data_IF_583868886985
#
_entry.id   IF_583868886985
#
_cell.length_a   1.000
_cell.length_b   1.000
_cell.length_c   1.000
_cell.angle_alpha   90.00
_cell.angle_beta   90.00
_cell.angle_gamma   90.00
#
_symmetry.space_group_name_H-M   'P 1'
#
loop_
_entity.id
_entity.type
_entity.pdbx_description
1 polymer ?
#
# COMPACT_ATOMS: atom_id res chain seq x y z
N UNK A 1 -16.04 -24.91 -24.92
CA UNK A 1 -14.81 -25.27 -25.09
C UNK A 1 -14.37 -24.93 -23.52
N UNK A 2 -13.77 -26.20 -22.67
CA UNK A 2 -13.27 -25.94 -21.48
C UNK A 2 -12.28 -24.30 -21.26
N UNK A 3 -12.66 -23.41 -20.71
CA UNK A 3 -11.69 -22.27 -20.43
C UNK A 3 -10.36 -22.95 -20.11
N UNK A 4 -8.87 -22.72 -20.10
CA UNK A 4 -8.22 -23.07 -19.47
C UNK A 4 -8.16 -22.19 -18.61
N UNK A 5 -8.11 -22.52 -16.76
CA UNK A 5 -8.01 -21.70 -15.83
C UNK A 5 -6.47 -20.90 -16.00
N UNK A 6 -6.23 -19.75 -16.24
CA UNK A 6 -5.23 -18.96 -16.00
C UNK A 6 -4.41 -19.50 -17.12
N UNK A 7 -4.54 -19.37 -18.67
CA UNK A 7 -3.93 -19.22 -19.83
C UNK A 7 -2.62 -17.91 -19.66
N UNK A 8 -2.16 -17.12 -18.92
CA UNK A 8 -1.25 -16.04 -19.52
C UNK A 8 -0.17 -16.39 -18.82
N UNK A 9 0.38 -15.97 -19.62
CA UNK A 9 2.10 -15.84 -20.05
C UNK A 9 2.97 -14.65 -19.54
N UNK A 10 3.92 -14.39 -19.17
CA UNK A 10 5.11 -13.33 -19.17
C UNK A 10 5.23 -12.85 -17.82
N UNK A 11 4.09 -12.41 -17.07
CA UNK A 11 3.81 -11.69 -16.05
C UNK A 11 3.79 -12.69 -14.88
N UNK A 12 3.62 -14.44 -14.93
CA UNK A 12 3.51 -15.31 -13.96
C UNK A 12 3.06 -16.70 -14.77
N UNK A 13 2.14 -17.39 -14.11
CA UNK A 13 1.57 -18.65 -14.26
C UNK A 13 2.89 -20.01 -14.33
N UNK A 14 4.40 -19.69 -14.13
CA UNK A 14 5.28 -20.84 -13.98
C UNK A 14 5.04 -21.75 -12.67
N UNK A 15 4.70 -22.48 -13.12
CA UNK A 15 4.53 -24.02 -12.24
C UNK A 15 5.98 -24.56 -11.67
N UNK A 16 6.21 -24.93 -10.39
CA UNK A 16 7.38 -25.49 -10.16
C UNK A 16 7.46 -25.81 -8.84
N UNK A 17 8.50 -26.10 -7.97
CA UNK A 17 8.61 -26.64 -6.96
C UNK A 17 9.97 -25.91 -6.17
N UNK A 18 10.23 -26.10 -4.88
CA UNK A 18 10.89 -25.33 -3.92
C UNK A 18 13.11 -25.89 -4.21
N UNK A 19 12.74 -27.19 -4.94
CA UNK A 19 14.13 -27.63 -5.22
C UNK A 19 14.27 -26.66 -6.77
N UNK A 20 13.92 -26.80 -7.75
CA UNK A 20 13.79 -25.70 -8.76
C UNK A 20 14.19 -24.67 -9.02
N UNK A 21 13.36 -23.83 -7.79
CA UNK A 21 13.80 -22.21 -7.34
C UNK A 21 14.90 -22.35 -6.65
N UNK A 22 15.55 -23.35 -5.62
CA UNK A 22 16.31 -22.72 -5.25
C UNK A 22 17.80 -23.13 -6.16
N UNK A 23 18.16 -23.78 -7.03
CA UNK A 23 18.34 -24.11 -8.28
C UNK A 23 18.62 -22.78 -9.23
N UNK A 24 17.67 -21.81 -9.08
CA UNK A 24 17.66 -21.09 -9.77
C UNK A 24 18.39 -19.46 -8.85
N UNK A 25 17.98 -19.40 -8.25
CA UNK A 25 18.65 -18.76 -6.96
C UNK A 25 19.55 -19.17 -6.74
N UNK A 26 20.63 -20.37 -6.89
CA UNK A 26 21.72 -20.54 -6.74
C UNK A 26 22.70 -19.77 -8.31
N UNK A 27 21.85 -19.73 -9.53
CA UNK A 27 22.38 -19.49 -10.58
C UNK A 27 22.02 -17.79 -10.29
N UNK A 28 21.16 -17.61 -9.95
CA UNK A 28 21.29 -16.03 -10.11
C UNK A 28 22.28 -15.35 -8.93
N UNK A 29 22.30 -16.14 -7.76
CA UNK A 29 23.67 -15.43 -6.62
C UNK A 29 24.97 -15.48 -7.19
N UNK A 30 25.39 -16.81 -7.85
CA UNK A 30 26.46 -16.92 -7.99
C UNK A 30 26.42 -17.72 -9.84
N UNK A 31 26.45 -17.18 -11.17
CA UNK A 31 26.15 -18.18 -12.10
C UNK A 31 26.84 -18.78 -12.51
N UNK A 32 26.48 -19.95 -13.40
CA UNK A 32 28.05 -20.78 -14.05
C UNK A 32 28.16 -19.74 -15.11
N UNK A 33 29.69 -20.18 -15.36
CA UNK A 33 30.50 -18.86 -16.55
C UNK A 33 29.69 -19.10 -17.62
N UNK A 34 28.93 -19.83 -18.37
CA UNK A 34 27.86 -19.46 -19.53
C UNK A 34 26.87 -18.70 -19.07
N UNK A 35 26.51 -18.81 -17.95
CA UNK A 35 24.79 -17.14 -17.66
C UNK A 35 25.23 -16.56 -16.88
N UNK A 36 26.65 -15.94 -16.69
CA UNK A 36 27.40 -14.68 -15.92
C UNK A 36 26.71 -13.60 -16.45
N UNK A 37 26.80 -12.90 -17.46
CA UNK A 37 26.20 -11.67 -18.46
C UNK A 37 24.81 -11.83 -18.44
N UNK A 38 24.41 -12.86 -18.57
CA UNK A 38 22.94 -12.76 -18.55
C UNK A 38 21.86 -12.47 -17.50
N UNK A 39 22.61 -13.26 -16.57
CA UNK A 39 22.31 -13.05 -14.93
C UNK A 39 22.72 -11.50 -14.43
N UNK A 40 24.27 -10.68 -14.82
CA UNK A 40 24.40 -9.50 -14.48
C UNK A 40 23.75 -8.95 -14.87
N UNK A 41 23.34 -9.05 -16.32
CA UNK A 41 22.39 -8.44 -16.93
C UNK A 41 20.89 -8.06 -16.18
N UNK A 42 20.17 -9.39 -15.62
CA UNK A 42 19.10 -9.48 -14.88
C UNK A 42 19.03 -8.97 -13.64
N UNK A 43 20.56 -8.16 -13.47
CA UNK A 43 20.66 -7.35 -11.74
C UNK A 43 20.47 -6.00 -12.31
N UNK A 44 20.56 -6.05 -12.97
CA UNK A 44 21.09 -4.33 -13.26
C UNK A 44 20.34 -3.00 -13.41
N UNK A 45 20.31 -2.41 -12.20
CA UNK A 45 19.24 -0.74 -12.35
C UNK A 45 20.17 0.32 -12.26
N UNK A 46 19.62 0.79 -12.68
CA UNK A 46 19.36 2.23 -13.08
C UNK A 46 18.81 3.52 -12.35
N UNK A 47 19.05 4.84 -12.16
CA UNK A 47 18.23 5.62 -11.12
C UNK A 47 17.29 6.53 -12.21
N UNK A 48 16.21 6.68 -11.09
CA UNK A 48 15.15 7.45 -12.01
C UNK A 48 15.34 8.45 -12.34
N UNK A 49 14.18 9.46 -13.19
CA UNK A 49 14.99 10.44 -13.97
C UNK A 49 15.57 11.86 -12.85
N UNK A 50 14.70 11.09 -11.74
CA UNK A 50 14.95 12.22 -10.24
C UNK A 50 16.17 12.06 -9.47
N UNK A 51 17.34 11.47 -10.11
CA UNK A 51 18.13 10.63 -9.36
C UNK A 51 17.97 9.66 -8.36
N UNK A 52 17.07 9.47 -7.83
CA UNK A 52 16.80 8.24 -6.39
C UNK A 52 17.38 6.86 -7.15
N UNK A 53 17.25 6.18 -6.29
CA UNK A 53 18.36 4.44 -7.08
C UNK A 53 16.84 3.75 -6.78
N UNK A 54 16.89 3.37 -8.09
CA UNK A 54 16.21 2.02 -8.02
C UNK A 54 16.27 0.70 -7.38
N UNK A 55 15.41 0.07 -7.14
CA UNK A 55 15.73 -1.33 -6.61
C UNK A 55 14.97 -2.43 -7.04
N UNK A 56 14.43 -1.91 -8.58
CA UNK A 56 13.57 -3.40 -9.50
C UNK A 56 14.64 -3.11 -10.95
N UNK A 57 14.61 -4.51 -10.89
CA UNK A 57 15.62 -4.95 -12.18
C UNK A 57 14.59 -5.76 -13.16
N UNK A 58 15.18 -6.66 -13.64
CA UNK A 58 14.88 -7.37 -14.93
C UNK A 58 13.81 -8.38 -14.43
N UNK A 59 12.68 -8.40 -13.49
CA UNK A 59 12.08 -9.03 -13.15
C UNK A 59 12.50 -9.47 -11.67
N UNK A 60 13.03 -9.04 -10.82
CA UNK A 60 13.36 -9.03 -9.60
C UNK A 60 13.93 -7.50 -8.81
N UNK A 61 13.47 -7.84 -7.42
CA UNK A 61 13.79 -6.20 -6.68
C UNK A 61 15.27 -6.69 -5.94
N UNK A 62 16.05 -5.40 -5.88
CA UNK A 62 17.25 -6.01 -5.65
C UNK A 62 17.24 -4.70 -4.26
N UNK A 63 17.04 -5.24 -3.19
CA UNK A 63 17.19 -4.24 -1.39
C UNK A 63 18.02 -4.91 -0.57
N UNK A 64 17.65 -4.35 0.16
CA UNK A 64 18.80 -4.74 1.53
C UNK A 64 17.71 -4.98 3.10
N UNK A 65 17.72 -5.96 3.41
CA UNK A 65 17.10 -6.32 4.58
C UNK A 65 17.98 -6.61 5.58
N UNK A 66 17.66 -5.82 6.84
CA UNK A 66 18.82 -5.39 8.11
C UNK A 66 20.29 -4.98 7.62
N UNK A 67 20.59 -4.48 6.23
CA UNK A 67 21.82 -4.57 5.70
C UNK A 67 22.67 -5.38 5.34
N UNK A 68 21.77 -6.20 4.61
CA UNK A 68 22.49 -8.00 4.09
C UNK A 68 21.71 -7.31 2.82
N UNK A 69 22.44 -7.25 1.71
CA UNK A 69 22.31 -7.57 0.56
C UNK A 69 21.16 -8.31 0.07
N UNK A 70 19.99 -8.21 -0.47
CA UNK A 70 19.36 -9.30 -1.40
C UNK A 70 18.70 -8.88 -2.17
N UNK A 71 18.56 -10.02 -3.13
CA UNK A 71 17.63 -10.71 -4.74
C UNK A 71 16.48 -11.15 -3.85
N UNK A 72 15.38 -10.49 -4.42
CA UNK A 72 14.16 -11.26 -3.86
C UNK A 72 12.90 -11.02 -4.97
N UNK A 73 11.72 -11.73 -5.12
CA UNK A 73 10.73 -11.56 -5.87
C UNK A 73 9.40 -11.61 -5.04
N UNK A 74 8.07 -11.89 -5.37
CA UNK A 74 6.87 -12.85 -4.94
C UNK A 74 6.41 -12.75 -5.62
N UNK A 75 5.13 -13.95 -5.39
CA UNK A 75 4.08 -14.39 -6.42
C UNK A 75 2.75 -14.08 -5.64
N UNK A 76 1.65 -13.91 -6.06
CA UNK A 76 0.17 -14.00 -6.09
C UNK A 76 -0.56 -14.29 -6.82
N UNK A 77 -1.29 -15.44 -6.92
CA UNK A 77 -2.19 -15.67 -7.85
C UNK A 77 -3.18 -16.86 -7.18
N UNK A 78 -4.36 -16.44 -7.55
CA UNK A 78 -5.82 -16.86 -6.53
C UNK A 78 -5.72 -17.06 -5.17
N UNK A 79 -5.44 -18.34 -4.80
CA UNK A 79 -5.03 -19.09 -3.45
C UNK A 79 -3.69 -18.97 -3.27
N UNK A 80 -2.75 -19.07 -3.91
CA UNK A 80 -1.42 -19.06 -4.06
C UNK A 80 -0.68 -18.01 -3.90
N UNK A 81 0.25 -17.99 -3.01
CA UNK A 81 1.34 -17.10 -2.78
C UNK A 81 3.15 -17.81 -2.45
N UNK A 82 3.96 -16.86 -3.15
CA UNK A 82 5.55 -17.38 -3.07
C UNK A 82 6.09 -15.97 -2.65
N UNK A 83 7.39 -16.67 -1.99
CA UNK A 83 8.72 -16.02 -1.86
C UNK A 83 9.48 -16.22 -1.81
N UNK A 84 10.82 -15.99 -2.93
CA UNK A 84 12.35 -16.09 -3.09
C UNK A 84 12.99 -14.96 -2.52
N UNK A 85 14.36 -15.25 -2.26
CA UNK A 85 15.16 -14.40 -1.80
C UNK A 85 16.49 -14.84 -1.76
N UNK A 86 17.41 -14.33 -2.14
CA UNK A 86 19.26 -15.24 -2.37
C UNK A 86 19.91 -13.65 -1.48
N UNK A 87 20.34 -14.33 -1.03
CA UNK A 87 21.85 -12.89 0.56
C UNK A 87 22.81 -13.56 -0.30
N UNK A 88 23.63 -12.35 -1.41
CA UNK A 88 24.99 -13.22 -2.23
C UNK A 88 26.23 -13.20 -1.02
N UNK A 89 26.23 -12.23 -0.92
CA UNK A 89 27.10 -12.11 0.75
C UNK A 89 27.63 -13.18 1.63
N UNK A 90 26.31 -13.52 1.76
CA UNK A 90 25.92 -15.14 3.07
C UNK A 90 25.83 -16.17 2.28
N UNK A 91 25.85 -16.19 1.20
CA UNK A 91 25.77 -17.42 0.82
C UNK A 91 24.74 -18.51 0.56
N UNK A 92 23.54 -17.76 0.82
CA UNK A 92 21.87 -18.78 1.05
C UNK A 92 20.54 -18.66 0.44
N UNK A 93 19.87 -19.03 0.36
CA UNK A 93 18.55 -18.59 -0.35
C UNK A 93 17.55 -19.39 0.20
N UNK A 94 16.45 -18.67 0.14
CA UNK A 94 14.96 -19.51 0.81
C UNK A 94 13.79 -19.15 -0.06
N UNK A 95 13.50 -20.48 -0.70
CA UNK A 95 12.20 -20.02 -1.06
C UNK A 95 11.01 -20.83 -0.39
N UNK A 96 9.92 -19.97 -0.84
CA UNK A 96 8.69 -20.44 0.13
C UNK A 96 7.42 -20.70 -1.01
N UNK A 97 6.85 -21.87 -1.11
CA UNK A 97 5.87 -21.72 -1.80
C UNK A 97 4.34 -22.58 -0.70
N UNK A 98 3.05 -21.78 -1.18
CA UNK A 98 1.68 -21.85 -0.25
C UNK A 98 0.84 -21.73 -1.01
N UNK A 99 -0.07 -22.73 -0.98
CA UNK A 99 -1.41 -22.86 -1.32
C UNK A 99 -2.49 -22.15 -0.60
N UNK A 100 -2.26 -21.03 0.63
CA UNK A 100 -2.95 -20.53 1.63
C UNK A 100 -3.20 -19.13 1.24
N UNK A 101 -3.84 -18.20 0.46
CA UNK A 101 -4.08 -16.99 0.01
C UNK A 101 -3.79 -15.98 1.52
N UNK A 102 -4.20 -16.39 2.19
CA UNK A 102 -3.87 -15.32 3.88
C UNK A 102 -2.55 -16.09 4.35
N UNK A 103 -1.57 -16.80 3.70
CA UNK A 103 -0.37 -16.59 4.45
C UNK A 103 0.42 -15.52 4.11
N UNK A 104 1.06 -15.39 4.99
CA UNK A 104 2.59 -14.46 4.58
C UNK A 104 3.84 -14.97 4.42
N UNK A 105 4.03 -15.61 3.17
CA UNK A 105 5.67 -15.85 2.67
C UNK A 105 6.67 -15.34 2.92
N UNK A 106 6.43 -13.41 3.26
CA UNK A 106 7.42 -12.36 2.84
C UNK A 106 7.79 -12.41 4.28
N UNK A 107 6.87 -12.36 5.44
CA UNK A 107 7.44 -12.20 6.54
C UNK A 107 7.41 -13.66 7.27
N UNK A 108 7.15 -14.62 6.60
CA UNK A 108 8.11 -16.26 6.99
C UNK A 108 9.50 -15.95 6.36
N UNK A 109 10.13 -15.46 5.33
CA UNK A 109 11.12 -15.40 4.94
C UNK A 109 12.19 -14.76 5.79
N UNK A 110 11.66 -13.66 6.30
CA UNK A 110 12.15 -12.55 7.56
C UNK A 110 12.53 -13.47 8.10
N UNK A 111 11.55 -13.92 8.59
CA UNK A 111 11.90 -14.53 10.28
C UNK A 111 12.72 -16.02 9.39
N UNK A 112 13.15 -16.42 9.11
CA UNK A 112 13.56 -17.56 8.33
C UNK A 112 15.46 -16.99 8.46
N UNK A 113 15.51 -15.68 7.77
CA UNK A 113 16.64 -14.84 7.94
C UNK A 113 17.11 -14.25 8.91
N UNK A 114 16.35 -13.82 9.61
CA UNK A 114 16.90 -13.05 11.63
C UNK A 114 17.23 -14.41 11.73
N UNK A 115 16.76 -16.21 11.43
CA UNK A 115 17.32 -16.93 12.80
C UNK A 115 19.10 -17.60 12.08
N UNK A 116 19.08 -17.23 10.57
CA UNK A 116 20.10 -17.34 9.75
C UNK A 116 21.22 -16.57 10.56
N UNK A 117 20.85 -15.41 10.11
CA UNK A 117 21.90 -14.27 10.90
C UNK A 117 22.33 -13.78 12.76
N UNK A 118 21.49 -14.71 12.98
CA UNK A 118 21.91 -14.15 14.27
C UNK A 118 21.41 -13.14 14.82
N UNK A 119 20.40 -12.35 14.40
CA UNK A 119 19.88 -10.90 14.28
C UNK A 119 19.08 -11.38 14.79
N UNK A 120 19.15 -11.68 16.79
CA UNK A 120 18.22 -11.19 17.51
C UNK A 120 17.05 -10.78 17.02
N UNK A 121 15.96 -10.78 17.43
CA UNK A 121 14.71 -9.80 17.60
C UNK A 121 14.97 -8.86 18.81
N UNK A 122 15.47 -7.93 18.23
CA UNK A 122 15.28 -6.47 19.74
C UNK A 122 14.19 -6.27 19.62
N UNK A 123 13.39 -6.46 20.25
CA UNK A 123 12.01 -6.67 21.02
C UNK A 123 12.31 -4.86 20.77
N UNK A 124 11.36 -4.00 20.90
CA UNK A 124 11.53 -2.44 20.34
C UNK A 124 11.25 -2.71 22.09
N UNK A 125 11.88 -2.15 23.00
CA UNK A 125 11.45 -1.84 24.25
C UNK A 125 10.71 -0.61 24.46
N UNK A 126 9.25 -0.21 24.32
CA UNK A 126 8.56 0.90 23.91
C UNK A 126 8.58 1.50 25.69
N UNK A 127 9.13 2.41 26.09
CA UNK A 127 8.40 2.92 27.16
C UNK A 127 7.08 4.32 27.28
N UNK A 128 5.66 3.40 27.59
CA UNK A 128 4.76 4.54 27.21
C UNK A 128 4.89 5.90 27.88
N UNK A 129 4.34 6.95 27.41
CA UNK A 129 4.10 8.09 27.91
C UNK A 129 2.58 7.92 28.09
N UNK A 130 2.34 8.58 29.32
CA UNK A 130 1.43 8.37 30.28
C UNK A 130 0.28 10.11 29.74
N UNK A 131 -0.32 9.86 28.36
CA UNK A 131 -1.22 10.60 27.89
C UNK A 131 -2.40 10.59 28.13
N UNK A 132 -2.96 11.51 28.44
CA UNK A 132 -4.92 11.82 28.71
C UNK A 132 -5.17 11.61 27.74
N UNK A 133 -6.41 11.59 27.72
CA UNK A 133 -7.47 11.40 26.87
C UNK A 133 -8.17 12.46 25.63
N UNK A 134 -7.71 13.79 26.50
CA UNK A 134 -8.22 15.33 25.82
C UNK A 134 -6.96 15.44 25.49
N UNK A 135 -5.38 15.12 25.70
CA UNK A 135 -4.72 15.26 25.24
C UNK A 135 -4.15 14.73 23.93
N UNK A 136 -4.90 13.60 24.03
CA UNK A 136 -4.58 12.73 22.26
C UNK A 136 -5.85 13.10 21.76
N UNK A 137 -6.85 13.62 22.37
CA UNK A 137 -8.14 14.08 21.80
C UNK A 137 -7.76 15.67 20.86
N UNK A 138 -6.76 16.00 21.28
CA UNK A 138 -6.45 17.42 20.46
C UNK A 138 -5.30 16.98 18.93
N UNK A 139 -4.99 15.27 18.86
CA UNK A 139 -4.83 14.86 17.62
C UNK A 139 -5.62 14.09 16.76
N UNK A 140 -6.63 14.29 17.14
CA UNK A 140 -7.75 13.42 16.10
C UNK A 140 -7.97 14.34 15.50
N UNK A 141 -8.02 13.52 14.04
CA UNK A 141 -8.68 14.09 12.50
C UNK A 141 -8.39 13.40 11.71
N UNK A 142 -8.64 13.82 10.46
CA UNK A 142 -8.13 14.00 9.35
C UNK A 142 -6.88 14.56 8.53
N UNK A 143 -5.80 13.63 7.93
CA UNK A 143 -4.48 14.81 7.39
C UNK A 143 -4.40 14.08 6.39
N UNK A 144 -4.45 15.25 5.10
CA UNK A 144 -3.64 14.96 3.99
C UNK A 144 -2.55 14.72 4.08
N UNK A 145 -1.25 13.58 3.47
CA UNK A 145 -0.45 13.20 3.31
C UNK A 145 0.42 13.50 1.88
N UNK A 146 1.54 14.69 1.73
CA UNK A 146 2.32 14.71 0.91
C UNK A 146 2.69 13.42 0.10
N UNK A 147 2.59 13.47 -1.33
CA UNK A 147 3.34 12.00 -1.91
C UNK A 147 2.85 10.91 -0.91
N UNK A 148 1.79 10.19 -1.03
CA UNK A 148 1.33 8.85 0.02
C UNK A 148 0.62 8.65 -1.44
N UNK A 149 0.40 6.99 -1.78
CA UNK A 149 -0.51 6.60 -2.73
C UNK A 149 -1.76 6.54 -1.56
N UNK A 150 -1.98 6.59 -0.27
CA UNK A 150 -3.10 6.25 0.56
C UNK A 150 -3.78 7.91 0.59
N UNK A 151 -3.42 8.89 -0.01
CA UNK A 151 -3.12 10.40 0.41
C UNK A 151 -3.60 10.67 1.59
N UNK A 152 -4.12 9.78 2.46
CA UNK A 152 -4.74 10.29 3.87
C UNK A 152 -4.87 9.19 4.65
N UNK A 153 -4.50 9.82 6.41
CA UNK A 153 -4.60 9.31 7.75
C UNK A 153 -5.69 9.94 8.03
N UNK A 154 -6.47 8.78 8.73
CA UNK A 154 -7.39 9.12 9.90
C UNK A 154 -6.45 8.86 11.55
N UNK A 155 -6.65 9.22 12.54
CA UNK A 155 -6.28 9.65 13.64
C UNK A 155 -7.62 9.55 14.80
N UNK A 156 -7.67 8.68 15.60
CA UNK A 156 -8.68 8.69 16.55
C UNK A 156 -8.74 7.61 17.58
N UNK A 157 -9.46 7.56 18.85
CA UNK A 157 -9.47 6.05 19.43
C UNK A 157 -10.52 5.80 19.71
N UNK A 158 -10.06 4.79 20.46
CA UNK A 158 -11.52 3.41 21.19
C UNK A 158 -10.90 3.51 22.18
N UNK A 159 -12.12 3.72 23.40
CA UNK A 159 -11.70 3.90 24.92
C UNK A 159 -10.61 4.53 24.82
N UNK A 160 -9.25 3.80 25.62
CA UNK A 160 -7.79 4.49 25.98
C UNK A 160 -6.68 3.87 24.95
N UNK A 161 -7.25 3.07 24.02
CA UNK A 161 -6.54 3.07 22.79
C UNK A 161 -5.98 4.19 21.60
N UNK A 162 -5.52 4.22 21.45
CA UNK A 162 -5.05 5.46 20.48
C UNK A 162 -4.55 4.15 18.64
N UNK A 163 -5.19 5.43 18.10
CA UNK A 163 -5.28 4.08 16.75
C UNK A 163 -4.93 5.97 15.30
N UNK A 164 -4.11 5.13 14.12
CA UNK A 164 -4.48 5.53 13.18
C UNK A 164 -5.29 4.38 12.19
N UNK A 165 -5.77 4.91 10.71
CA UNK A 165 -5.86 3.99 9.67
C UNK A 165 -5.90 4.88 8.67
N UNK A 166 -4.96 4.54 7.60
CA UNK A 166 -4.64 4.85 6.53
C UNK A 166 -5.61 4.21 5.90
N UNK A 167 -5.78 4.87 4.55
CA UNK A 167 -6.87 4.02 3.70
C UNK A 167 -6.45 2.67 3.34
N UNK A 168 -7.13 1.88 3.68
CA UNK A 168 -7.31 0.40 2.92
C UNK A 168 -5.97 -0.02 3.56
N UNK A 169 -5.24 -0.14 4.57
CA UNK A 169 -4.67 -0.52 5.21
C UNK A 169 -5.18 -0.99 6.84
N UNK A 170 -4.28 -1.79 7.55
CA UNK A 170 -5.22 -2.30 8.50
C UNK A 170 -4.79 -1.00 9.66
N UNK A 171 -5.92 -0.88 10.45
CA UNK A 171 -6.07 -0.21 11.95
C UNK A 171 -4.95 -0.63 12.55
N UNK A 172 -4.11 0.60 12.73
CA UNK A 172 -2.46 0.58 13.56
C UNK A 172 -2.76 1.28 14.94
N UNK A 173 -2.66 0.19 15.64
CA UNK A 173 -2.20 0.67 17.23
C UNK A 173 -0.96 1.67 17.71
N UNK A 174 -1.53 2.90 17.98
CA UNK A 174 -0.37 4.00 18.33
C UNK A 174 -0.22 3.98 19.86
N UNK A 175 1.10 3.91 20.12
CA UNK A 175 1.56 4.09 21.72
C UNK A 175 2.25 5.20 22.02
N UNK A 176 1.35 6.38 22.77
CA UNK A 176 2.34 7.56 22.89
C UNK A 176 3.63 7.64 23.39
N UNK A 177 5.04 7.83 22.91
CA UNK A 177 6.27 7.92 23.71
C UNK A 177 6.93 9.15 24.29
N UNK A 178 6.41 10.38 23.68
CA UNK A 178 6.47 11.99 24.64
C UNK A 178 4.83 12.48 24.33
N UNK A 179 4.88 13.62 24.45
CA UNK A 179 3.65 14.08 24.20
C UNK A 179 3.13 14.64 22.89
N UNK A 180 3.94 14.35 22.06
CA UNK A 180 3.63 14.84 20.63
C UNK A 180 4.02 13.45 19.75
N UNK A 181 4.88 12.81 20.41
CA UNK A 181 5.67 11.31 19.32
C UNK A 181 4.86 9.98 19.85
N UNK A 182 4.20 9.30 18.49
CA UNK A 182 3.76 7.99 18.65
C UNK A 182 4.54 6.90 17.96
N UNK A 183 4.38 5.63 18.34
CA UNK A 183 4.83 4.70 17.94
C UNK A 183 4.02 3.49 17.49
N UNK A 184 4.55 2.97 16.38
CA UNK A 184 3.47 1.08 16.85
C UNK A 184 4.35 0.49 17.29
N UNK A 185 3.13 -0.50 17.39
CA UNK A 185 4.36 -2.04 18.59
C UNK A 185 5.02 -2.54 18.26
N UNK A 186 5.95 -2.11 16.79
CA UNK A 186 7.34 -2.78 16.47
C UNK A 186 8.14 -1.82 16.36
N UNK A 187 7.64 -0.35 16.21
CA UNK A 187 8.32 0.92 16.11
C UNK A 187 8.93 1.03 14.93
N UNK A 188 8.27 0.07 13.70
CA UNK A 188 8.52 0.27 12.45
C UNK A 188 7.95 1.86 11.99
N UNK A 189 6.61 2.32 12.63
CA UNK A 189 6.16 3.57 11.94
C UNK A 189 6.25 4.54 13.98
N UNK A 190 7.01 5.77 12.51
CA UNK A 190 6.90 7.02 14.18
C UNK A 190 5.90 7.74 13.48
N UNK A 191 5.25 8.47 14.42
CA UNK A 191 4.21 9.43 14.14
C UNK A 191 4.72 10.95 15.39
N UNK A 192 5.12 11.97 14.41
CA UNK A 192 5.36 13.53 14.88
C UNK A 192 4.50 14.32 14.86
N UNK A 193 3.19 14.52 15.94
CA UNK A 193 2.60 16.03 15.77
C UNK A 193 3.02 16.99 16.19
N UNK A 194 2.97 18.03 14.75
CA UNK A 194 3.18 19.72 15.29
C UNK A 194 2.32 20.54 15.44
N UNK A 195 2.45 21.51 16.72
CA UNK A 195 1.23 21.83 17.44
C UNK A 195 1.57 23.36 16.99
N UNK A 196 0.81 24.04 16.09
CA UNK A 196 0.77 25.26 15.87
C UNK A 196 1.65 25.62 14.78
N UNK A 197 1.77 24.55 13.63
CA UNK A 197 1.77 25.00 12.03
C UNK A 197 0.79 24.39 10.83
N UNK A 198 0.90 24.78 9.78
CA UNK A 198 0.12 24.69 8.94
C UNK A 198 0.53 23.02 8.13
N UNK A 199 1.86 22.91 8.99
CA UNK A 199 1.84 20.85 8.69
C UNK A 199 1.51 21.00 10.11
N UNK A 200 0.41 19.34 10.39
CA UNK A 200 0.35 18.95 11.71
C UNK A 200 0.41 17.90 12.19
N UNK A 201 1.14 17.22 10.99
CA UNK A 201 2.51 15.66 11.84
C UNK A 201 3.22 15.35 10.90
N UNK A 202 4.12 14.89 11.16
CA UNK A 202 5.29 14.13 10.34
C UNK A 202 5.19 12.65 10.61
N UNK A 203 5.01 11.86 9.09
CA UNK A 203 4.90 10.18 9.74
C UNK A 203 6.19 9.67 8.87
N UNK A 204 7.12 9.04 9.48
CA UNK A 204 8.53 8.26 9.46
C UNK A 204 8.22 6.68 9.75
N UNK A 205 8.56 6.09 8.17
CA UNK A 205 8.20 4.31 8.19
C UNK A 205 9.43 3.81 8.04
N UNK A 206 9.94 2.95 8.66
CA UNK A 206 11.24 2.10 8.56
C UNK A 206 12.26 3.39 8.42
N UNK A 207 12.70 4.38 8.82
CA UNK A 207 13.34 5.17 8.81
C UNK A 207 13.82 5.22 7.60
N UNK A 208 13.16 5.50 6.48
CA UNK A 208 13.24 5.54 5.44
C UNK A 208 12.56 6.56 4.56
N UNK A 209 11.03 6.25 4.63
CA UNK A 209 10.23 7.05 4.00
C UNK A 209 9.79 8.48 5.18
N UNK A 210 9.81 9.20 4.62
CA UNK A 210 8.90 10.61 5.37
C UNK A 210 7.85 10.91 4.83
N UNK A 211 6.71 11.34 5.03
CA UNK A 211 5.49 11.99 4.85
C UNK A 211 5.20 13.06 5.76
N UNK A 212 4.58 14.33 5.00
CA UNK A 212 3.71 14.82 6.01
C UNK A 212 2.40 15.42 5.75
N UNK A 213 1.78 15.22 6.96
CA UNK A 213 0.33 15.30 6.97
C UNK A 213 -0.40 16.98 7.28
N UNK A 214 -0.95 17.63 6.33
CA UNK A 214 -1.96 18.98 6.67
C UNK A 214 -3.45 18.17 7.15
N UNK A 215 -3.67 18.54 8.62
CA UNK A 215 -4.62 18.42 9.05
C UNK A 215 -6.15 19.37 8.18
N UNK A 216 -6.98 18.68 7.61
CA UNK A 216 -7.67 19.19 6.62
C UNK A 216 -9.12 19.95 7.68
N UNK A 217 -9.76 19.13 8.19
CA UNK A 217 -11.05 20.01 9.28
C UNK A 217 -11.81 18.79 10.24
N UNK A 218 -12.76 19.19 11.03
CA UNK A 218 -13.27 18.20 11.79
C UNK A 218 -14.15 17.42 11.16
N UNK A 219 -15.24 15.99 11.04
CA UNK A 219 -16.03 15.65 10.32
C UNK A 219 -17.75 15.96 10.63
N UNK A 220 -17.97 16.76 8.81
CA UNK A 220 -19.14 16.34 8.52
C UNK A 220 -19.22 16.80 6.94
N UNK A 221 -19.38 15.74 6.07
CA UNK A 221 -19.91 15.82 4.68
C UNK A 221 -21.18 16.45 4.19
N UNK A 222 -20.94 17.29 3.44
CA UNK A 222 -22.47 18.02 3.48
C UNK A 222 -23.39 17.28 2.19
N UNK A 223 -24.75 17.03 2.86
CA UNK A 223 -25.61 16.07 2.27
C UNK A 223 -25.77 16.49 1.16
N UNK A 224 -25.74 17.50 0.42
CA UNK A 224 -26.12 18.00 -0.83
C UNK A 224 -24.73 17.98 -1.17
N UNK A 225 -23.53 17.90 -1.31
CA UNK A 225 -22.73 17.62 -2.35
C UNK A 225 -22.31 15.67 -2.37
N UNK A 226 -23.12 15.16 -1.04
CA UNK A 226 -23.41 13.68 -1.57
C UNK A 226 -24.09 12.88 -2.43
N UNK A 227 -25.33 13.82 -2.65
CA UNK A 227 -26.23 13.72 -3.95
C UNK A 227 -25.80 14.36 -4.81
N UNK A 228 -25.19 15.08 -5.05
CA UNK A 228 -24.86 15.89 -6.32
C UNK A 228 -24.11 14.57 -6.90
N UNK A 229 -23.05 13.98 -6.15
CA UNK A 229 -21.64 12.89 -6.73
C UNK A 229 -22.74 11.86 -7.24
N UNK A 230 -24.05 11.29 -6.90
CA UNK A 230 -24.81 10.05 -7.19
C UNK A 230 -25.07 10.43 -9.11
N UNK A 231 -24.76 9.17 -9.81
CA UNK A 231 -24.73 9.31 -10.94
C UNK A 231 -24.08 7.89 -11.52
N UNK A 232 -23.63 8.02 -12.80
CA UNK A 232 -23.40 6.83 -13.77
C UNK A 232 -21.86 7.41 -14.85
N UNK A 233 -21.25 7.29 -14.87
CA UNK A 233 -20.18 7.38 -14.70
C UNK A 233 -19.33 6.23 -15.59
N UNK A 234 -18.98 6.55 -16.85
CA UNK A 234 -18.77 5.52 -17.91
C UNK A 234 -17.11 6.32 -18.87
N UNK A 235 -16.53 5.29 -18.68
CA UNK A 235 -15.34 4.74 -19.61
C UNK A 235 -15.14 4.12 -20.59
N UNK A 236 -14.85 5.13 -21.91
CA UNK A 236 -14.75 4.46 -23.32
C UNK A 236 -13.41 4.02 -23.30
N UNK A 237 -12.18 4.03 -22.51
CA UNK A 237 -11.46 3.24 -22.34
C UNK A 237 -11.66 1.94 -22.26
N UNK A 238 -12.08 1.48 -20.98
CA UNK A 238 -12.71 0.36 -20.29
C UNK A 238 -13.88 -0.27 -20.98
N UNK A 239 -14.43 0.30 -22.00
CA UNK A 239 -16.07 0.39 -22.35
C UNK A 239 -16.54 -0.14 -21.12
N UNK A 240 -16.66 0.40 -20.02
CA UNK A 240 -17.09 -0.37 -18.58
C UNK A 240 -17.94 1.33 -17.84
N UNK A 241 -18.48 0.95 -16.28
CA UNK A 241 -19.17 1.67 -15.45
C UNK A 241 -18.82 1.58 -14.31
N UNK A 242 -19.14 2.65 -13.26
CA UNK A 242 -19.09 2.71 -11.95
C UNK A 242 -20.44 3.46 -12.00
N UNK A 243 -21.75 2.98 -11.21
CA UNK A 243 -22.82 3.65 -10.50
C UNK A 243 -22.75 4.06 -9.41
N UNK A 244 -22.18 5.43 -8.46
CA UNK A 244 -22.83 5.77 -7.57
C UNK A 244 -23.64 6.44 -6.99
N UNK A 245 -23.90 5.83 -5.76
CA UNK A 245 -25.76 6.12 -4.64
C UNK A 245 -25.70 6.26 -3.73
N UNK A 246 -26.85 6.86 -3.57
CA UNK A 246 -26.97 7.27 -1.70
C UNK A 246 -27.55 5.61 -1.38
N UNK A 247 -26.94 5.20 -0.12
CA UNK A 247 -28.10 4.02 1.08
C UNK A 247 -27.70 4.49 2.20
N UNK A 248 -29.15 4.26 2.99
CA UNK A 248 -29.19 4.50 4.21
C UNK A 248 -27.63 5.97 4.91
N UNK A 249 -27.89 7.16 4.05
CA UNK A 249 -26.73 7.86 3.75
C UNK A 249 -25.34 8.14 3.96
N UNK A 250 -25.37 7.09 3.16
CA UNK A 250 -23.38 6.41 2.89
C UNK A 250 -23.62 6.53 1.39
N UNK A 251 -22.61 6.77 1.07
CA UNK A 251 -21.88 7.21 -0.56
C UNK A 251 -22.08 5.03 -0.95
N UNK A 252 -22.28 4.84 -1.71
CA UNK A 252 -22.34 3.40 -2.38
C UNK A 252 -21.69 3.61 -3.43
N UNK A 253 -21.27 2.45 -4.03
CA UNK A 253 -20.48 2.27 -5.64
C UNK A 253 -21.05 1.07 -6.28
N UNK A 254 -21.33 0.95 -7.62
CA UNK A 254 -21.41 -0.72 -8.04
C UNK A 254 -20.67 -0.55 -9.40
N UNK A 255 -19.98 -2.12 -9.64
CA UNK A 255 -19.47 -2.06 -10.89
C UNK A 255 -20.10 -3.26 -11.12
N UNK A 256 -20.23 -3.66 -12.68
CA UNK A 256 -21.11 -5.25 -12.72
C UNK A 256 -20.16 -6.48 -12.63
N UNK A 257 -18.99 -5.94 -12.77
CA UNK A 257 -18.06 -7.22 -12.30
C UNK A 257 -17.77 -7.65 -10.80
N UNK A 258 -17.48 -6.31 -10.05
CA UNK A 258 -17.05 -5.98 -8.55
C UNK A 258 -18.62 -5.94 -7.71
N UNK A 259 -19.33 -6.19 -7.86
CA UNK A 259 -20.56 -5.70 -7.18
C UNK A 259 -20.68 -4.34 -6.51
N UNK A 260 -21.29 -4.36 -5.52
CA UNK A 260 -21.31 -3.10 -4.17
C UNK A 260 -20.15 -2.97 -3.63
N UNK A 261 -20.08 -1.57 -3.14
CA UNK A 261 -18.51 -1.20 -2.67
C UNK A 261 -19.36 0.42 -1.82
N UNK A 262 -18.51 0.32 -0.47
CA UNK A 262 -18.45 1.55 0.11
C UNK A 262 -17.68 2.83 -0.52
N UNK A 263 -18.01 4.07 -0.56
CA UNK A 263 -17.38 5.31 -0.74
C UNK A 263 -17.79 6.07 0.68
N UNK A 264 -16.15 6.80 0.73
CA UNK A 264 -16.57 7.36 1.69
C UNK A 264 -15.51 8.83 0.98
N UNK A 265 -16.47 9.49 1.42
CA UNK A 265 -16.01 11.28 1.21
C UNK A 265 -14.47 11.37 2.21
N UNK A 266 -13.51 12.12 1.75
CA UNK A 266 -12.38 12.84 1.90
C UNK A 266 -12.21 14.27 2.22
N UNK A 267 -12.47 14.85 1.06
CA UNK A 267 -12.39 16.54 1.47
C UNK A 267 -12.28 17.22 -0.09
N UNK A 268 -13.15 18.32 -0.44
CA UNK A 268 -13.65 18.83 -1.17
C UNK A 268 -14.10 17.52 -2.44
N UNK A 269 -13.77 17.71 -3.60
CA UNK A 269 -14.14 16.96 -4.76
C UNK A 269 -13.33 15.34 -4.72
N UNK A 270 -12.97 15.06 -3.42
CA UNK A 270 -11.95 13.75 -3.50
C UNK A 270 -12.71 12.96 -2.83
N UNK A 271 -12.57 11.77 -3.04
CA UNK A 271 -13.66 10.33 -2.56
C UNK A 271 -12.60 9.24 -2.51
N UNK A 272 -13.19 8.38 -2.00
CA UNK A 272 -12.07 7.20 -1.69
C UNK A 272 -13.21 6.17 -1.28
N UNK A 273 -13.40 4.67 -2.30
CA UNK A 273 -14.11 3.73 -2.36
C UNK A 273 -13.54 2.35 -2.25
N UNK A 274 -13.57 1.32 -1.76
CA UNK A 274 -13.29 -0.13 -0.51
C UNK A 274 -14.25 -1.07 -0.93
N UNK A 275 -13.50 -1.87 -2.47
CA UNK A 275 -12.50 -2.34 -2.41
C UNK A 275 -10.94 -1.73 -3.33
N UNK A 276 -10.08 -2.78 -3.38
CA UNK A 276 -8.71 -2.17 -3.94
C UNK A 276 -8.90 -1.72 -5.10
N UNK A 277 -9.69 -2.51 -6.10
CA UNK A 277 -10.02 -1.61 -7.71
C UNK A 277 -10.67 -0.50 -7.86
N UNK A 278 -11.01 0.44 -7.17
CA UNK A 278 -12.09 2.06 -6.80
C UNK A 278 -10.84 2.62 -6.27
N UNK A 279 -10.11 3.11 -5.59
CA UNK A 279 -9.19 3.61 -5.10
C UNK A 279 -9.51 5.17 -4.51
N UNK A 280 -9.39 5.80 -4.93
CA UNK A 280 -9.30 7.04 -5.22
C UNK A 280 -9.56 7.39 -6.52
N UNK A 281 -10.97 8.59 -6.20
CA UNK A 281 -11.34 9.47 -7.42
C UNK A 281 -11.39 11.19 -6.98
N UNK A 282 -10.96 11.74 -7.33
CA UNK A 282 -11.40 12.75 -8.05
C UNK A 282 -12.92 13.44 -8.64
N UNK A 283 -13.62 14.06 -8.28
CA UNK A 283 -14.71 14.67 -9.09
C UNK A 283 -14.15 16.34 -9.84
N UNK A 284 -14.49 15.95 -11.52
CA UNK A 284 -14.59 16.99 -11.84
C UNK A 284 -15.31 17.58 -12.19
N UNK A 285 -15.03 18.95 -12.37
CA UNK A 285 -16.42 20.02 -12.55
C UNK A 285 -16.18 21.07 -13.26
N UNK A 286 -17.08 21.64 -13.91
CA UNK A 286 -16.90 22.31 -15.78
C UNK A 286 -17.03 24.14 -14.46
N UNK A 287 -16.54 25.16 -15.94
CA UNK A 287 -17.01 26.30 -14.82
C UNK A 287 -18.18 26.88 -13.94
N UNK A 288 -19.25 26.11 -14.71
CA UNK A 288 -20.62 26.43 -14.27
C UNK A 288 -20.89 25.76 -12.90
N UNK A 289 -19.94 24.91 -12.23
CA UNK A 289 -19.69 23.96 -11.15
C UNK A 289 -20.25 22.33 -11.41
N UNK A 290 -20.88 22.22 -12.52
CA UNK A 290 -21.47 20.78 -12.92
C UNK A 290 -20.10 19.84 -13.20
N UNK A 291 -21.03 18.67 -12.31
CA UNK A 291 -20.01 17.69 -12.43
C UNK A 291 -19.91 16.89 -14.41
N UNK A 292 -18.68 16.60 -14.70
CA UNK A 292 -18.09 16.71 -16.02
C UNK A 292 -17.80 15.12 -15.93
N UNK A 293 -17.30 14.31 -14.93
CA UNK A 293 -17.12 12.98 -14.67
C UNK A 293 -16.01 13.17 -13.29
N UNK A 294 -15.14 11.77 -13.56
CA UNK A 294 -14.59 11.62 -12.47
C UNK A 294 -13.11 11.05 -12.68
N UNK A 295 -11.86 10.95 -11.81
CA UNK A 295 -10.86 10.43 -12.32
C UNK A 295 -10.77 9.52 -11.55
N UNK A 296 -10.37 7.94 -11.60
CA UNK A 296 -10.12 7.12 -10.81
C UNK A 296 -8.34 6.50 -10.48
N UNK A 297 -8.15 6.34 -9.43
CA UNK A 297 -6.96 6.04 -9.41
C UNK A 297 -7.13 4.77 -8.46
N UNK A 298 -6.15 3.77 -8.53
CA UNK A 298 -5.89 2.46 -7.89
C UNK A 298 -4.29 2.34 -8.07
N UNK A 299 -3.72 1.18 -7.40
CA UNK A 299 -2.32 0.80 -7.20
C UNK A 299 -1.82 0.19 -8.39
N UNK A 300 -2.74 0.09 -9.87
CA UNK A 300 -2.17 -0.25 -11.15
C UNK A 300 -2.28 0.86 -11.82
N UNK A 301 -3.64 1.73 -11.73
CA UNK A 301 -3.99 2.63 -12.92
C UNK A 301 -4.21 4.17 -12.20
N UNK A 302 -3.75 5.12 -12.66
CA UNK A 302 -3.65 6.43 -12.17
C UNK A 302 -4.51 7.35 -13.42
N UNK A 303 -5.60 7.99 -12.43
CA UNK A 303 -6.71 9.10 -12.99
C UNK A 303 -6.97 8.42 -14.51
N UNK A 304 -7.73 7.57 -14.64
CA UNK A 304 -8.38 7.22 -15.13
C UNK A 304 -10.11 7.84 -15.48
N UNK A 305 -10.05 8.38 -16.79
CA UNK A 305 -11.26 9.29 -16.28
C UNK A 305 -12.76 8.24 -17.10
N UNK A 306 -13.62 8.67 -16.03
CA UNK A 306 -15.29 8.26 -16.35
C UNK A 306 -15.85 9.96 -16.78
N UNK A 307 -16.53 9.81 -17.56
CA UNK A 307 -17.60 10.46 -18.27
C UNK A 307 -18.63 10.90 -17.11
N UNK A 308 -19.42 11.83 -16.75
CA UNK A 308 -20.93 11.78 -16.14
C UNK A 308 -21.81 11.66 -17.62
N UNK A 309 -22.28 10.53 -17.46
CA UNK A 309 -23.74 10.03 -18.30
C UNK A 309 -25.31 10.53 -17.92
N UNK A 310 -25.09 11.49 -16.96
CA UNK A 310 -26.19 12.49 -16.30
C UNK A 310 -26.27 13.51 -17.54
#
# INVERSE_FOLDING_TARGET
GEVEYWGYVGSGNIHTNVSDLLIWLEQLRNPDAKWKDEMDLMKTTDNFNNGKHNKYAFGVNIDQYKNENRITHGGSIGGFRSRVCTYPDRKFSIAILTNFSSSNPAKKAEAITDIILDKKPTEPRIKPFKLSNEQFDSYTGRYLLSDSSSKMLDVYRIGKSSFIEEYRQNKIKIIPVSKNKFVDDDKKLEISFHIGLDSALTIEYMNQQQWEGKRIKKFIADKQLLKEICGTYWSQELETQYVIYLQDGKLMGHHARHGEFSIRYVHDNEFNGKPSFFNFFKVERNKSGNITGIYVTNSRVRDLWFKNEE
#
